data_IF_243673179580
#
_entry.id   IF_243673179580
#
_cell.length_a   1.000
_cell.length_b   1.000
_cell.length_c   1.000
_cell.angle_alpha   90.00
_cell.angle_beta   90.00
_cell.angle_gamma   90.00
#
_symmetry.space_group_name_H-M   'P 1'
#
loop_
_entity.id
_entity.type
_entity.pdbx_description
1 polymer ?
#
# COMPACT_ATOMS: atom_id res chain seq x y z
N UNK A 1 21.64 26.62 67.15
CA UNK A 1 22.52 26.76 66.28
C UNK A 1 23.83 26.30 67.41
N UNK A 2 24.37 25.77 66.93
CA UNK A 2 25.87 25.35 66.80
C UNK A 2 26.18 25.08 65.25
N UNK A 3 26.63 25.30 64.26
CA UNK A 3 27.09 25.28 62.86
C UNK A 3 28.51 24.62 62.71
N UNK A 4 28.98 23.91 61.96
CA UNK A 4 30.42 23.53 61.71
C UNK A 4 30.89 22.25 62.22
N UNK A 5 30.59 21.15 60.93
CA UNK A 5 31.54 20.42 60.80
C UNK A 5 30.83 19.26 59.83
N UNK A 6 31.35 20.21 58.60
CA UNK A 6 30.65 19.44 57.12
C UNK A 6 32.28 19.90 56.76
N UNK A 7 32.99 18.37 56.91
CA UNK A 7 34.31 18.14 56.15
C UNK A 7 34.21 18.19 54.68
N UNK A 8 34.52 19.08 54.03
CA UNK A 8 35.34 18.87 52.61
C UNK A 8 35.30 17.47 51.82
N UNK A 9 35.85 16.63 52.52
CA UNK A 9 36.07 15.57 52.16
C UNK A 9 35.39 14.35 51.69
N UNK A 10 33.81 14.84 52.03
CA UNK A 10 33.01 13.63 51.40
C UNK A 10 31.95 13.88 50.22
N UNK A 11 32.67 14.74 49.31
CA UNK A 11 32.37 14.67 47.44
C UNK A 11 32.84 13.38 47.10
N UNK A 12 31.57 12.64 46.96
CA UNK A 12 31.95 11.52 46.16
C UNK A 12 31.88 12.20 44.42
N UNK A 13 33.10 12.42 44.08
CA UNK A 13 33.12 12.30 42.71
C UNK A 13 32.75 11.27 41.56
N UNK A 14 31.46 11.29 41.53
CA UNK A 14 31.07 10.44 40.28
C UNK A 14 31.99 10.68 39.08
N UNK A 15 32.41 9.31 38.93
CA UNK A 15 33.35 9.20 37.87
C UNK A 15 32.81 9.92 36.14
N UNK A 16 33.61 10.76 35.55
CA UNK A 16 33.12 11.56 34.58
C UNK A 16 32.55 10.75 33.10
N UNK A 17 30.95 10.41 32.87
CA UNK A 17 30.86 9.46 31.99
C UNK A 17 31.78 9.72 30.67
N UNK A 18 32.54 8.99 30.71
CA UNK A 18 33.74 9.09 29.42
C UNK A 18 32.19 9.34 27.85
N UNK A 19 32.10 10.41 27.53
CA UNK A 19 31.61 10.12 26.41
C UNK A 19 32.53 9.84 25.14
N UNK A 20 32.44 8.75 24.76
CA UNK A 20 33.23 7.88 23.63
C UNK A 20 33.52 8.98 22.56
N UNK A 21 34.50 9.36 21.91
CA UNK A 21 34.60 10.47 20.69
C UNK A 21 33.30 10.11 19.80
N UNK A 22 32.29 11.48 19.59
CA UNK A 22 31.49 11.13 18.03
C UNK A 22 32.46 11.19 17.48
N UNK A 23 32.84 9.85 16.79
CA UNK A 23 33.69 9.36 15.59
C UNK A 23 32.69 10.71 14.01
N UNK A 24 33.12 11.07 13.96
CA UNK A 24 32.70 12.19 12.30
C UNK A 24 32.65 11.18 11.57
N UNK A 25 33.60 10.21 10.77
CA UNK A 25 33.47 9.05 10.20
C UNK A 25 31.94 8.35 10.51
N UNK A 26 31.46 8.88 9.22
CA UNK A 26 29.77 7.88 8.77
C UNK A 26 30.82 6.56 8.98
N UNK A 27 29.90 5.46 9.22
CA UNK A 27 30.34 3.94 9.00
C UNK A 27 29.98 4.35 7.80
N UNK A 28 31.06 3.09 6.56
CA UNK A 28 29.86 3.58 5.12
C UNK A 28 28.78 2.35 5.06
N UNK A 29 28.77 1.76 6.48
CA UNK A 29 27.53 0.39 6.55
C UNK A 29 27.84 -0.82 5.69
N UNK A 30 29.12 -1.28 5.04
CA UNK A 30 29.60 -1.40 3.79
C UNK A 30 29.10 -3.47 4.62
N UNK A 31 28.82 -3.28 6.10
CA UNK A 31 27.90 -4.90 6.43
C UNK A 31 26.49 -4.67 6.53
N UNK A 32 26.30 -3.74 5.73
CA UNK A 32 24.22 -3.59 5.90
C UNK A 32 23.95 -5.04 4.94
N UNK A 33 22.30 -5.48 5.48
CA UNK A 33 21.92 -6.35 5.06
C UNK A 33 21.18 -6.17 4.29
N UNK A 34 20.31 -6.20 3.21
CA UNK A 34 19.09 -5.67 2.25
C UNK A 34 18.17 -6.37 2.87
N UNK A 35 16.89 -5.81 2.99
CA UNK A 35 15.89 -6.10 3.98
C UNK A 35 14.33 -5.52 3.09
N UNK A 36 13.28 -6.12 3.28
CA UNK A 36 12.06 -5.44 2.94
C UNK A 36 11.07 -5.16 4.21
N UNK A 37 10.60 -4.26 4.14
CA UNK A 37 10.25 -3.80 5.68
C UNK A 37 8.63 -4.43 5.65
N UNK A 38 7.79 -4.93 6.69
CA UNK A 38 6.98 -5.82 6.82
C UNK A 38 5.56 -5.47 7.46
N UNK A 39 5.85 -4.85 8.54
CA UNK A 39 5.21 -4.51 9.59
C UNK A 39 5.61 -3.14 9.95
N UNK A 40 4.90 -2.14 10.77
CA UNK A 40 5.30 -0.68 11.32
C UNK A 40 4.04 -0.65 12.72
N UNK A 41 4.91 -0.71 13.48
CA UNK A 41 4.10 -0.37 15.01
C UNK A 41 5.12 0.14 15.76
N UNK A 42 4.32 1.53 16.07
CA UNK A 42 4.96 2.95 16.39
C UNK A 42 6.25 3.08 17.05
N UNK A 43 7.44 3.02 15.43
CA UNK A 43 8.70 3.38 15.74
C UNK A 43 9.67 1.88 15.89
N UNK A 44 8.99 1.24 15.26
CA UNK A 44 9.35 -0.29 15.42
C UNK A 44 8.99 -0.64 13.92
N UNK A 45 9.65 -1.15 13.16
CA UNK A 45 9.80 -2.13 12.14
C UNK A 45 9.76 -3.34 11.84
N UNK A 46 9.41 -4.41 11.61
CA UNK A 46 9.36 -5.72 11.50
C UNK A 46 9.84 -6.11 9.59
N UNK A 47 11.33 -6.15 9.70
CA UNK A 47 12.11 -6.29 8.10
C UNK A 47 12.26 -7.62 7.98
N UNK A 48 12.41 -8.50 7.11
CA UNK A 48 12.63 -9.14 6.41
C UNK A 48 13.63 -9.43 5.42
N UNK A 49 14.86 -10.22 5.66
CA UNK A 49 16.34 -10.02 5.40
C UNK A 49 16.57 -10.65 4.14
N UNK A 50 16.59 -10.15 3.17
CA UNK A 50 17.10 -10.95 1.78
C UNK A 50 15.90 -11.70 1.18
N UNK A 51 14.52 -11.26 1.73
CA UNK A 51 13.52 -11.95 1.50
C UNK A 51 13.22 -13.31 1.82
N UNK A 52 14.22 -13.63 2.32
CA UNK A 52 13.80 -14.89 3.44
C UNK A 52 12.48 -14.93 4.63
N UNK A 53 11.07 -15.23 4.45
CA UNK A 53 10.27 -15.41 5.48
C UNK A 53 11.09 -15.76 6.96
N UNK A 54 11.89 -16.17 7.07
CA UNK A 54 12.34 -16.96 8.39
C UNK A 54 13.60 -16.05 8.91
N UNK A 55 14.02 -14.60 8.34
CA UNK A 55 15.15 -14.01 8.97
C UNK A 55 14.35 -13.12 8.79
N UNK A 56 13.27 -13.17 9.92
CA UNK A 56 12.75 -11.87 10.42
C UNK A 56 13.68 -10.74 11.97
N UNK A 57 13.43 -9.91 11.45
CA UNK A 57 13.74 -8.88 12.86
C UNK A 57 13.06 -7.60 12.58
N UNK A 58 13.79 -7.13 13.74
CA UNK A 58 12.87 -6.06 14.56
C UNK A 58 13.90 -4.73 14.41
N UNK A 59 14.00 -4.16 13.58
CA UNK A 59 14.58 -2.86 13.76
C UNK A 59 13.81 -1.26 14.24
N UNK A 60 14.82 -0.86 14.34
CA UNK A 60 14.55 1.24 14.30
C UNK A 60 15.42 1.79 13.70
N UNK A 61 14.75 2.96 13.33
CA UNK A 61 15.46 3.83 12.41
C UNK A 61 16.28 4.84 13.00
N UNK A 62 17.80 4.39 12.22
CA UNK A 62 18.67 5.02 12.25
C UNK A 62 18.37 6.74 12.96
N UNK A 63 19.21 7.58 13.32
CA UNK A 63 19.60 8.81 13.14
C UNK A 63 19.55 9.83 12.06
N UNK A 64 20.45 9.57 11.27
CA UNK A 64 20.89 9.64 10.15
C UNK A 64 19.71 9.86 9.35
N UNK A 65 18.93 8.81 9.11
CA UNK A 65 17.46 9.01 8.28
C UNK A 65 16.57 9.90 8.76
N UNK A 66 16.56 10.98 10.19
CA UNK A 66 15.92 12.05 9.59
C UNK A 66 14.16 11.84 10.08
N UNK A 67 13.38 12.51 9.46
CA UNK A 67 11.88 12.28 9.55
C UNK A 67 11.28 11.37 8.47
N UNK A 68 12.22 10.63 7.61
CA UNK A 68 12.32 9.98 6.50
C UNK A 68 11.47 9.10 6.84
N UNK A 69 10.19 9.25 5.99
CA UNK A 69 8.82 7.78 6.28
C UNK A 69 8.93 6.84 5.79
N UNK A 70 9.02 5.48 6.36
CA UNK A 70 9.41 4.03 6.09
C UNK A 70 7.90 3.66 6.36
N UNK A 71 7.31 2.53 5.05
CA UNK A 71 6.48 2.05 5.29
C UNK A 71 6.14 0.56 4.71
N UNK A 72 5.42 0.00 4.73
CA UNK A 72 5.45 -1.57 4.46
C UNK A 72 5.98 -1.36 3.10
N UNK A 73 6.29 -2.41 2.32
CA UNK A 73 7.35 -2.81 0.83
C UNK A 73 8.67 -1.90 1.14
N UNK A 74 9.22 -1.08 1.87
CA UNK A 74 10.32 -0.50 1.58
C UNK A 74 11.35 -1.09 1.98
N UNK A 75 12.61 -1.38 0.75
CA UNK A 75 13.32 -1.78 0.66
C UNK A 75 14.46 -0.96 1.41
N UNK A 76 15.06 -1.96 2.86
CA UNK A 76 15.68 -0.86 3.61
C UNK A 76 17.03 -1.42 3.87
N UNK A 77 18.02 -1.21 3.97
CA UNK A 77 19.63 -2.09 4.50
C UNK A 77 19.43 -1.89 6.17
N UNK A 78 19.38 -2.75 6.72
CA UNK A 78 19.55 -2.76 8.43
C UNK A 78 21.01 -3.55 8.82
N UNK A 79 21.25 -2.86 9.23
CA UNK A 79 22.87 -3.59 10.75
C UNK A 79 22.42 -3.48 12.11
N UNK A 80 23.26 -4.29 12.86
CA UNK A 80 23.23 -4.48 14.08
C UNK A 80 23.18 -5.55 14.52
N UNK A 81 22.09 -6.25 15.77
CA UNK A 81 21.92 -7.50 15.49
C UNK A 81 20.73 -8.10 14.72
N UNK A 82 21.35 -8.94 13.51
CA UNK A 82 20.38 -9.46 12.91
C UNK A 82 20.03 -10.84 12.68
N UNK A 83 20.03 -10.96 14.08
CA UNK A 83 20.11 -13.00 14.54
C UNK A 83 18.52 -13.43 14.72
N UNK A 84 17.35 -12.09 14.54
CA UNK A 84 15.74 -12.30 14.84
C UNK A 84 16.01 -12.65 16.55
N UNK A 85 16.44 -12.85 17.19
CA UNK A 85 16.01 -13.75 18.46
C UNK A 85 15.47 -12.29 19.65
N UNK A 86 14.00 -13.01 20.12
CA UNK A 86 13.61 -11.92 21.27
C UNK A 86 14.69 -10.97 22.07
N UNK A 87 14.24 -9.82 21.78
CA UNK A 87 15.12 -8.71 22.57
C UNK A 87 16.38 -8.04 22.10
N UNK A 88 16.35 -8.80 20.54
CA UNK A 88 17.04 -7.99 19.82
C UNK A 88 16.64 -6.92 18.94
N UNK A 89 17.80 -5.85 18.30
CA UNK A 89 17.01 -5.11 17.74
C UNK A 89 18.27 -4.15 17.04
N UNK A 90 17.89 -4.69 15.49
CA UNK A 90 18.38 -3.94 14.41
C UNK A 90 18.09 -2.14 14.14
N UNK A 91 19.25 -1.66 13.46
CA UNK A 91 18.85 -0.52 12.99
C UNK A 91 18.69 -0.23 11.40
N UNK A 92 17.69 0.56 10.95
CA UNK A 92 17.40 1.01 9.25
C UNK A 92 18.58 2.27 9.08
N UNK A 93 19.41 2.03 8.15
CA UNK A 93 20.38 3.11 8.24
C UNK A 93 20.23 3.51 6.23
N UNK A 94 19.33 2.80 5.68
CA UNK A 94 19.16 3.39 4.48
C UNK A 94 17.82 3.33 3.93
N UNK A 95 16.86 3.71 3.13
CA UNK A 95 15.86 3.37 2.44
C UNK A 95 16.14 3.87 1.28
N UNK A 96 16.27 2.62 0.67
CA UNK A 96 15.89 2.26 -1.20
C UNK A 96 14.73 3.54 -1.87
N UNK A 97 15.63 3.75 -3.00
CA UNK A 97 14.15 4.63 -4.09
C UNK A 97 13.66 3.50 -3.87
N UNK A 98 11.69 4.18 -4.47
CA UNK A 98 10.06 3.38 -4.48
C UNK A 98 10.11 3.57 -5.94
N UNK A 99 9.70 2.05 -5.96
CA UNK A 99 9.64 1.81 -7.68
C UNK A 99 7.95 2.06 -7.87
N UNK A 100 7.10 2.02 -6.61
CA UNK A 100 6.04 2.13 -6.83
C UNK A 100 5.13 2.85 -5.56
N UNK A 101 4.23 3.38 -5.36
CA UNK A 101 3.62 3.89 -4.20
C UNK A 101 2.10 4.22 -4.54
N UNK A 102 1.55 3.47 -3.36
CA UNK A 102 0.33 3.82 -2.91
C UNK A 102 0.19 4.87 -2.12
N UNK A 103 -0.14 5.74 -2.41
CA UNK A 103 -0.96 7.02 -1.08
C UNK A 103 -1.98 7.10 -0.61
N UNK A 104 -2.33 7.53 0.39
CA UNK A 104 -4.06 7.90 0.82
C UNK A 104 -3.65 8.97 1.45
N UNK A 105 -4.98 9.55 1.51
CA UNK A 105 -5.18 10.47 2.33
C UNK A 105 -5.71 10.33 4.00
N UNK A 106 -5.21 11.07 4.61
CA UNK A 106 -5.56 10.77 6.47
C UNK A 106 -7.07 10.80 6.32
N UNK A 107 -8.17 12.18 5.95
CA UNK A 107 -9.40 11.91 6.19
C UNK A 107 -9.57 12.76 4.62
N UNK A 108 -11.43 13.28 4.51
CA UNK A 108 -11.79 13.70 3.18
C UNK A 108 -11.27 15.14 3.28
N UNK A 109 -10.83 15.78 4.40
CA UNK A 109 -10.70 17.50 5.03
C UNK A 109 -9.09 17.62 5.00
N UNK A 110 -8.07 16.63 5.23
CA UNK A 110 -6.91 16.49 4.87
C UNK A 110 -6.26 16.69 3.74
N UNK A 111 -5.57 17.71 3.14
CA UNK A 111 -5.33 17.53 1.72
C UNK A 111 -3.85 16.71 1.90
N UNK A 112 -3.47 16.79 2.90
CA UNK A 112 -1.70 16.07 3.07
C UNK A 112 -2.12 14.57 2.33
N UNK A 113 -1.76 13.85 1.39
CA UNK A 113 -1.36 12.57 1.34
C UNK A 113 -0.15 11.66 1.64
N UNK A 114 -0.20 10.80 2.03
CA UNK A 114 0.92 9.85 2.74
C UNK A 114 1.21 8.80 2.04
N UNK A 115 2.34 8.07 1.84
CA UNK A 115 2.58 6.69 1.13
C UNK A 115 2.18 6.04 2.56
N UNK A 116 1.22 5.27 2.24
CA UNK A 116 0.61 4.05 3.19
C UNK A 116 1.73 2.52 2.44
N UNK A 117 1.50 2.65 1.47
CA UNK A 117 2.61 0.86 1.12
C UNK A 117 3.89 1.29 -0.32
N UNK A 118 4.98 0.79 0.04
CA UNK A 118 6.26 1.46 -1.39
C UNK A 118 5.97 0.00 -1.92
N UNK A 119 6.32 0.11 -3.16
CA UNK A 119 6.97 -1.62 -4.35
C UNK A 119 6.03 -2.84 -4.29
N UNK A 120 4.82 -2.10 -4.02
CA UNK A 120 4.13 -2.97 -4.44
C UNK A 120 3.93 -3.71 -6.11
N UNK A 121 3.99 -4.61 -6.38
CA UNK A 121 3.67 -4.20 -8.07
C UNK A 121 1.92 -4.95 -8.10
N UNK A 122 1.38 -4.68 -7.56
CA UNK A 122 -0.04 -4.55 -7.78
C UNK A 122 -1.01 -4.60 -6.57
N UNK A 123 -2.68 -3.54 -7.11
CA UNK A 123 -3.25 -3.67 -6.55
C UNK A 123 -4.62 -4.43 -6.56
N UNK A 124 -4.61 -5.08 -5.18
CA UNK A 124 -6.42 -6.35 -5.10
C UNK A 124 -7.31 -5.47 -4.80
N UNK A 125 -7.96 -5.44 -5.67
CA UNK A 125 -9.49 -3.90 -5.68
C UNK A 125 -10.27 -5.06 -5.02
N UNK A 126 -10.78 -5.36 -3.85
CA UNK A 126 -11.45 -5.91 -3.29
C UNK A 126 -12.91 -5.16 -2.83
N UNK A 127 -13.99 -5.89 -3.56
CA UNK A 127 -15.48 -5.20 -3.76
C UNK A 127 -16.30 -6.54 -2.91
N UNK A 128 -17.62 -6.51 -2.18
CA UNK A 128 -18.57 -7.37 -2.10
C UNK A 128 -19.73 -6.82 -3.49
N UNK A 129 -20.07 -8.35 -3.80
CA UNK A 129 -21.16 -7.91 -5.04
C UNK A 129 -22.54 -7.43 -3.79
N UNK A 130 -22.50 -7.83 -2.79
CA UNK A 130 -23.89 -7.20 -1.98
C UNK A 130 -23.02 -7.55 -0.24
N UNK A 131 -23.90 -6.36 0.49
CA UNK A 131 -23.66 -6.13 1.69
C UNK A 131 -22.26 -5.98 2.52
N UNK A 132 -22.00 -4.75 1.89
CA UNK A 132 -22.55 -3.79 1.42
C UNK A 132 -22.67 -3.97 -0.47
N UNK A 133 -23.69 -2.89 -0.63
CA UNK A 133 -23.51 -2.77 -2.25
C UNK A 133 -22.18 -2.20 -2.77
N UNK A 134 -22.09 -2.60 -3.97
CA UNK A 134 -20.21 -2.46 -4.85
C UNK A 134 -20.71 -1.25 -5.00
N UNK A 135 -19.32 -0.20 -5.02
CA UNK A 135 -19.22 1.53 -5.08
C UNK A 135 -18.39 1.95 -6.11
N UNK A 136 -18.67 1.86 -7.16
CA UNK A 136 -18.09 1.42 -8.53
C UNK A 136 -17.17 2.80 -8.72
N UNK A 137 -17.60 4.51 -8.09
CA UNK A 137 -17.25 5.12 -7.95
C UNK A 137 -15.78 5.44 -6.85
N UNK A 138 -15.64 4.56 -5.78
CA UNK A 138 -14.50 3.98 -5.21
C UNK A 138 -13.75 3.12 -6.17
N UNK A 139 -14.19 2.35 -7.06
CA UNK A 139 -13.06 1.34 -7.40
C UNK A 139 -12.48 2.15 -8.63
N UNK A 140 -13.46 3.38 -9.43
CA UNK A 140 -12.70 4.28 -10.62
C UNK A 140 -11.72 5.37 -9.61
N UNK A 141 -11.71 5.53 -8.57
CA UNK A 141 -10.83 6.23 -7.91
C UNK A 141 -9.72 5.23 -7.19
N UNK A 142 -9.89 4.07 -6.98
CA UNK A 142 -8.80 3.25 -6.72
C UNK A 142 -7.77 2.92 -8.05
N UNK A 143 -8.69 2.65 -9.14
CA UNK A 143 -8.25 2.18 -10.70
C UNK A 143 -7.11 3.50 -11.01
N UNK A 144 -7.68 4.68 -10.51
CA UNK A 144 -6.38 5.97 -11.10
C UNK A 144 -5.34 5.68 -10.39
N UNK A 145 -5.36 5.82 -8.90
CA UNK A 145 -4.86 5.57 -7.71
C UNK A 145 -3.81 4.86 -8.07
N UNK A 146 -4.47 3.18 -8.87
CA UNK A 146 -3.08 2.44 -8.49
C UNK A 146 -2.11 2.79 -10.15
N UNK A 147 -2.88 2.79 -11.17
CA UNK A 147 -2.27 3.95 -12.65
C UNK A 147 -1.43 4.71 -12.48
N UNK A 148 -1.77 5.71 -11.20
CA UNK A 148 -0.59 6.97 -11.19
C UNK A 148 0.23 6.39 -10.05
N UNK A 149 -0.09 5.49 -9.35
CA UNK A 149 1.30 4.67 -8.28
C UNK A 149 2.09 3.42 -9.13
N UNK A 150 2.30 3.22 -10.53
CA UNK A 150 2.34 1.89 -11.58
C UNK A 150 2.06 1.10 -10.61
N UNK A 151 1.01 0.66 -10.04
CA UNK A 151 0.61 -0.23 -9.89
C UNK A 151 0.24 -1.37 -10.78
N UNK A 152 -0.14 -2.51 -10.79
CA UNK A 152 -1.05 -3.52 -11.95
C UNK A 152 -2.68 -3.11 -11.03
N UNK A 153 -3.60 -2.52 -11.46
CA UNK A 153 -4.58 -3.30 -10.61
C UNK A 153 -5.51 -4.50 -11.41
N UNK A 154 -6.23 -5.36 -10.03
CA UNK A 154 -7.17 -6.75 -9.90
C UNK A 154 -8.14 -5.99 -9.49
N UNK A 155 -9.15 -6.46 -10.11
CA UNK A 155 -10.75 -6.27 -9.58
C UNK A 155 -11.15 -8.19 -8.72
N UNK A 156 -11.01 -7.78 -7.18
CA UNK A 156 -11.72 -9.13 -6.84
C UNK A 156 -13.03 -9.06 -6.20
N UNK A 157 -14.14 -9.67 -6.68
CA UNK A 157 -15.43 -9.85 -6.52
C UNK A 157 -15.23 -10.59 -5.03
N UNK A 158 -16.24 -10.44 -4.23
CA UNK A 158 -16.41 -10.99 -3.39
C UNK A 158 -17.95 -11.30 -2.87
N UNK A 159 -18.37 -12.06 -1.90
CA UNK A 159 -19.71 -12.84 -1.74
C UNK A 159 -20.01 -12.94 -2.86
N UNK A 160 -19.56 -14.02 -3.54
CA UNK A 160 -20.96 -14.22 -4.81
C UNK A 160 -21.79 -15.63 -4.70
N UNK A 161 -21.75 -15.88 -3.31
CA UNK A 161 -22.68 -16.54 -2.82
C UNK A 161 -23.73 -15.28 -2.65
N UNK A 162 -23.79 -14.06 -2.32
CA UNK A 162 -25.38 -13.24 -2.30
C UNK A 162 -25.64 -12.70 -3.56
N UNK A 163 -24.80 -12.41 -4.77
CA UNK A 163 -25.24 -11.36 -5.71
C UNK A 163 -24.02 -12.24 -6.92
N UNK A 164 -24.38 -12.49 -8.28
CA UNK A 164 -23.67 -12.51 -9.07
C UNK A 164 -22.63 -11.59 -9.95
N UNK A 165 -21.39 -12.17 -10.36
CA UNK A 165 -20.63 -11.26 -10.54
C UNK A 165 -20.35 -10.29 -11.59
N UNK A 166 -21.25 -10.87 -12.81
CA UNK A 166 -21.07 -10.46 -14.23
C UNK A 166 -21.76 -8.82 -14.21
N UNK A 167 -22.86 -8.87 -13.46
CA UNK A 167 -23.42 -7.92 -14.11
C UNK A 167 -22.63 -6.11 -13.57
N UNK A 168 -21.66 -6.52 -12.56
CA UNK A 168 -20.83 -5.47 -12.05
C UNK A 168 -19.35 -5.88 -13.10
N UNK A 169 -19.22 -6.93 -13.09
CA UNK A 169 -17.71 -6.72 -13.70
C UNK A 169 -18.00 -6.31 -15.35
N UNK A 170 -19.02 -6.58 -15.96
CA UNK A 170 -19.47 -5.48 -17.02
C UNK A 170 -19.27 -4.57 -17.27
N UNK A 171 -19.26 -3.90 -16.18
CA UNK A 171 -18.52 -2.21 -16.18
C UNK A 171 -17.46 -1.85 -16.50
N UNK A 172 -16.38 -2.87 -16.17
CA UNK A 172 -14.76 -2.80 -16.69
C UNK A 172 -14.40 -3.43 -17.83
N UNK A 173 -15.81 -4.20 -18.47
CA UNK A 173 -14.74 -5.07 -19.59
C UNK A 173 -14.15 -4.07 -20.40
N UNK A 174 -14.24 -2.78 -20.74
CA UNK A 174 -13.34 -2.03 -21.89
C UNK A 174 -12.14 -1.31 -21.27
N UNK A 175 -11.78 -1.85 -19.80
CA UNK A 175 -10.77 -1.15 -19.00
C UNK A 175 -9.12 -2.06 -18.75
N UNK A 176 -9.23 -3.29 -19.92
CA UNK A 176 -8.42 -4.25 -19.90
C UNK A 176 -7.93 -4.74 -18.38
N UNK A 177 -8.81 -3.97 -17.24
CA UNK A 177 -8.98 -5.07 -16.16
C UNK A 177 -8.95 -6.56 -15.85
N UNK A 178 -8.11 -7.02 -15.31
CA UNK A 178 -8.29 -8.84 -14.88
C UNK A 178 -9.14 -8.17 -13.22
N UNK A 179 -10.46 -9.30 -13.50
CA UNK A 179 -11.90 -9.61 -13.02
C UNK A 179 -11.34 -10.98 -12.46
N UNK A 180 -11.76 -10.69 -11.17
CA UNK A 180 -12.02 -12.24 -10.45
C UNK A 180 -12.63 -12.66 -9.27
N UNK A 181 -13.37 -13.44 -9.08
CA UNK A 181 -14.08 -14.23 -8.17
C UNK A 181 -13.43 -14.86 -6.62
N UNK A 182 -13.60 -14.47 -5.59
CA UNK A 182 -13.13 -14.63 -4.66
C UNK A 182 -13.89 -14.22 -2.91
N UNK A 183 -14.81 -14.96 -3.90
CA UNK A 183 -15.96 -15.11 -2.48
C UNK A 183 -15.45 -16.49 -1.77
N UNK A 184 -16.47 -16.77 -0.55
CA UNK A 184 -16.03 -17.88 0.86
C UNK A 184 -15.53 -18.90 0.06
N UNK A 185 -17.04 -19.56 -1.03
CA UNK A 185 -16.69 -20.78 -1.20
C UNK A 185 -15.91 -20.89 -2.96
N UNK A 186 -15.29 -19.81 -3.32
CA UNK A 186 -14.87 -19.83 -4.46
C UNK A 186 -13.39 -20.43 -4.75
N UNK A 187 -12.91 -21.07 -5.38
CA UNK A 187 -11.72 -21.38 -5.92
C UNK A 187 -10.74 -20.33 -5.41
N UNK A 188 -9.29 -20.40 -5.12
CA UNK A 188 -8.27 -19.33 -4.42
C UNK A 188 -7.25 -19.41 -6.00
N UNK A 189 -7.30 -20.58 -6.73
CA UNK A 189 -6.31 -20.81 -7.33
C UNK A 189 -6.04 -19.57 -8.38
N UNK A 190 -6.96 -19.14 -9.14
CA UNK A 190 -7.04 -18.21 -9.90
C UNK A 190 -6.29 -17.03 -9.36
N UNK A 191 -6.71 -16.52 -8.02
CA UNK A 191 -6.09 -15.15 -7.65
C UNK A 191 -4.04 -15.85 -7.02
N UNK A 192 -4.58 -16.79 -6.55
CA UNK A 192 -2.56 -16.89 -6.14
C UNK A 192 -2.27 -17.20 -6.98
N UNK A 193 -2.33 -17.45 -8.48
CA UNK A 193 -1.58 -17.74 -9.80
C UNK A 193 -1.45 -15.96 -10.22
N UNK A 194 -2.61 -15.23 -9.81
CA UNK A 194 -2.00 -13.78 -10.08
C UNK A 194 -0.97 -13.35 -9.01
N UNK A 195 -0.87 -13.49 -8.09
CA UNK A 195 -0.20 -13.03 -6.94
C UNK A 195 1.18 -13.79 -6.67
N UNK A 196 1.25 -14.95 -7.72
CA UNK A 196 2.49 -15.79 -7.50
C UNK A 196 3.99 -14.91 -7.60
N UNK A 197 4.96 -15.08 -6.95
CA UNK A 197 6.34 -14.15 -6.81
C UNK A 197 6.15 -12.50 -6.78
N UNK A 198 4.93 -11.96 -6.73
CA UNK A 198 4.77 -10.50 -6.40
C UNK A 198 4.09 -10.24 -4.88
N UNK A 199 4.34 -9.14 -4.60
CA UNK A 199 3.70 -8.19 -3.50
C UNK A 199 2.46 -7.39 -4.30
N UNK A 200 2.02 -7.96 -3.65
CA UNK A 200 -0.34 -7.48 -3.72
C UNK A 200 -0.45 -6.37 -2.94
N UNK A 201 -0.32 -5.54 -2.76
CA UNK A 201 -1.85 -4.32 -1.87
C UNK A 201 -3.50 -5.46 -2.26
N UNK A 202 -3.80 -5.45 -0.78
CA UNK A 202 -5.81 -5.55 -0.33
C UNK A 202 -5.76 -4.05 -0.11
N UNK A 203 -7.12 -4.15 -1.13
CA UNK A 203 -7.68 -2.71 -0.76
C UNK A 203 -8.95 -2.83 -0.76
N UNK A 204 -10.20 -2.45 -0.26
CA UNK A 204 -11.02 -2.37 0.02
C UNK A 204 -12.20 -2.01 1.49
N UNK A 205 -12.92 -0.91 0.84
CA UNK A 205 -14.20 -0.80 2.40
C UNK A 205 -14.26 -2.11 3.53
N UNK A 206 -14.76 -1.13 4.71
CA UNK A 206 -14.85 -2.24 5.72
C UNK A 206 -15.74 -2.97 5.34
N UNK A 207 -15.89 -4.29 5.69
CA UNK A 207 -17.15 -5.57 5.63
C UNK A 207 -17.10 -5.82 3.72
N UNK A 208 -16.49 -5.96 3.20
CA UNK A 208 -15.98 -6.26 1.53
C UNK A 208 -15.75 -7.56 1.93
N UNK A 209 -15.01 -8.34 3.49
CA UNK A 209 -14.74 -9.62 2.77
C UNK A 209 -12.83 -10.32 2.87
N UNK A 210 -12.35 -8.40 2.92
CA UNK A 210 -10.84 -8.52 2.50
C UNK A 210 -10.36 -9.38 3.75
N UNK A 211 -10.70 -8.92 5.05
CA UNK A 211 -10.17 -10.24 6.05
C UNK A 211 -10.39 -11.60 6.05
N UNK A 212 -10.87 -12.06 5.40
CA UNK A 212 -11.49 -13.23 4.86
C UNK A 212 -10.85 -13.99 3.92
N UNK A 213 -10.70 -12.92 2.70
CA UNK A 213 -9.73 -13.18 1.93
C UNK A 213 -8.02 -13.47 2.19
N UNK A 214 -7.55 -12.32 3.26
CA UNK A 214 -6.22 -12.43 3.75
C UNK A 214 -6.26 -13.96 4.45
N UNK A 215 -6.97 -14.39 4.79
CA UNK A 215 -7.06 -15.60 5.85
C UNK A 215 -7.42 -16.69 5.16
N UNK A 216 -7.85 -16.51 3.80
CA UNK A 216 -8.27 -17.67 3.39
C UNK A 216 -6.78 -18.12 2.30
N UNK A 217 -5.75 -17.20 2.05
CA UNK A 217 -4.70 -17.09 0.95
C UNK A 217 -3.70 -17.19 1.79
N UNK A 218 -3.82 -16.48 3.31
CA UNK A 218 -2.87 -16.69 4.40
C UNK A 218 -3.14 -17.55 5.72
N UNK A 219 -3.73 -18.59 5.56
CA UNK A 219 -4.82 -19.27 6.73
C UNK A 219 -3.49 -19.25 8.40
N UNK A 220 -2.46 -18.78 8.46
CA UNK A 220 -1.58 -18.42 9.75
C UNK A 220 -1.55 -16.75 10.01
N UNK A 221 -2.69 -16.20 9.28
CA UNK A 221 -2.64 -15.15 9.81
C UNK A 221 -3.50 -14.19 10.82
N UNK A 222 -4.14 -15.24 11.20
CA UNK A 222 -5.23 -15.27 12.19
C UNK A 222 -6.15 -13.26 12.20
N UNK A 223 -5.97 -13.06 11.29
CA UNK A 223 -6.52 -11.59 10.78
C UNK A 223 -8.23 -11.50 11.72
N UNK A 224 -8.59 -10.50 12.12
CA UNK A 224 -9.60 -10.56 13.29
C UNK A 224 -10.54 -10.95 11.82
N UNK A 225 -11.73 -11.63 11.96
CA UNK A 225 -13.02 -11.28 11.18
C UNK A 225 -14.09 -11.45 12.07
N UNK A 226 -14.79 -9.86 11.91
CA UNK A 226 -16.15 -9.94 13.00
C UNK A 226 -17.02 -9.80 12.35
N UNK A 227 -18.50 -9.57 12.74
CA UNK A 227 -19.58 -9.25 11.80
C UNK A 227 -19.57 -7.80 12.54
N UNK A 228 -20.19 -7.17 11.64
CA UNK A 228 -20.46 -5.28 11.74
C UNK A 228 -21.50 -5.18 13.16
N UNK A 229 -21.70 -5.22 14.42
CA UNK A 229 -22.41 -5.11 15.54
C UNK A 229 -22.08 -3.83 15.57
N UNK A 230 -22.70 -2.64 15.65
CA UNK A 230 -22.75 -1.53 16.44
C UNK A 230 -22.68 -2.10 18.25
N UNK A 231 -21.68 -1.74 19.01
CA UNK A 231 -21.81 -1.62 20.00
C UNK A 231 -20.03 -1.46 20.72
N UNK A 232 -19.61 -0.12 21.20
CA UNK A 232 -19.14 -0.33 22.31
C UNK A 232 -18.17 -0.40 22.43
N UNK A 233 -16.45 0.68 22.17
CA UNK A 233 -15.27 0.61 22.56
C UNK A 233 -14.33 -0.77 22.64
N UNK A 234 -13.81 -0.91 21.46
CA UNK A 234 -12.61 -1.34 20.89
C UNK A 234 -12.09 -1.70 19.80
N UNK A 235 -12.54 -0.87 18.62
CA UNK A 235 -12.23 -0.99 17.50
C UNK A 235 -10.78 -1.30 16.81
N UNK A 236 -10.82 -2.78 16.52
CA UNK A 236 -9.38 -3.21 16.37
C UNK A 236 -9.97 -3.59 14.78
N UNK A 237 -10.24 -2.85 13.98
CA UNK A 237 -10.16 -2.67 12.63
C UNK A 237 -8.68 -2.57 12.24
N UNK A 238 -8.05 -3.44 11.33
CA UNK A 238 -6.76 -3.39 10.78
C UNK A 238 -6.27 -2.46 10.72
N UNK A 239 -5.46 -1.85 11.82
CA UNK A 239 -5.00 -0.04 12.03
C UNK A 239 -3.64 0.31 11.40
N UNK A 240 -3.25 -0.86 10.97
CA UNK A 240 -1.79 -0.54 10.90
C UNK A 240 -1.61 -1.53 9.01
N UNK A 241 -1.00 -1.06 8.02
CA UNK A 241 -1.09 -2.32 7.14
C UNK A 241 0.38 -3.02 7.65
N UNK A 242 0.33 -4.61 7.04
CA UNK A 242 1.25 -5.66 7.09
C UNK A 242 1.14 -6.38 5.84
N UNK A 243 2.69 -6.84 5.27
CA UNK A 243 2.74 -7.69 4.53
C UNK A 243 2.98 -9.09 5.19
N UNK A 244 2.65 -9.89 4.59
CA UNK A 244 2.23 -11.53 4.71
C UNK A 244 3.07 -12.15 4.08
N UNK A 245 3.56 -12.93 3.81
CA UNK A 245 3.91 -14.26 3.13
C UNK A 245 2.76 -15.02 2.62
N UNK A 246 2.94 -14.96 0.77
CA UNK A 246 2.20 -16.54 0.97
C UNK A 246 3.15 -17.77 0.87
N UNK A 247 2.39 -18.43 1.54
CA UNK A 247 3.06 -19.98 1.58
C UNK A 247 2.06 -21.13 1.69
N UNK A 248 2.68 -22.21 1.38
CA UNK A 248 1.52 -23.08 1.19
C UNK A 248 0.18 -23.66 2.37
N UNK A 249 -1.34 -23.53 1.90
CA UNK A 249 -1.11 -25.19 1.09
C UNK A 249 -0.95 -23.89 -0.84
N UNK A 250 -0.99 -22.87 -1.22
CA UNK A 250 -1.40 -22.36 -2.49
C UNK A 250 -0.11 -23.02 -3.57
N UNK A 251 0.48 -23.27 -2.81
CA UNK A 251 1.98 -23.98 -3.63
C UNK A 251 2.78 -22.65 -4.34
N UNK A 252 2.90 -20.94 -3.82
CA UNK A 252 2.96 -20.04 -4.46
C UNK A 252 4.12 -19.24 -3.47
N UNK A 253 4.58 -18.70 -4.13
CA UNK A 253 5.82 -17.84 -3.43
C UNK A 253 5.27 -16.32 -3.10
N UNK A 254 5.05 -15.45 -2.93
CA UNK A 254 4.69 -14.00 -2.56
C UNK A 254 4.12 -12.84 -1.57
N UNK A 255 4.21 -12.30 -1.45
CA UNK A 255 3.20 -11.16 -0.38
C UNK A 255 2.10 -10.60 -0.76
N UNK A 256 1.44 -10.91 0.35
CA UNK A 256 -0.50 -10.31 0.58
C UNK A 256 0.44 -8.73 1.68
N UNK A 257 -0.44 -7.66 1.21
CA UNK A 257 -0.32 -6.45 2.01
C UNK A 257 -1.78 -6.30 2.32
N UNK A 258 -2.02 -6.53 3.86
CA UNK A 258 -3.23 -6.33 4.67
C UNK A 258 -3.33 -4.87 4.66
N UNK A 259 -3.79 -4.04 3.97
CA UNK A 259 -4.00 -2.32 4.47
C UNK A 259 -5.66 -1.99 5.48
N UNK A 260 -5.58 -1.20 6.39
CA UNK A 260 -6.84 -0.62 6.78
C UNK A 260 -7.64 -0.07 5.45
N UNK A 261 -9.01 -0.52 6.08
CA UNK A 261 -10.03 -0.18 4.76
C UNK A 261 -10.20 1.43 4.57
N UNK A 262 -10.45 1.45 3.42
CA UNK A 262 -9.86 3.31 2.94
C UNK A 262 -11.43 3.48 3.21
N UNK A 263 -11.63 4.77 2.99
CA UNK A 263 -12.76 5.16 2.48
C UNK A 263 -12.91 6.38 1.45
N UNK A 264 -11.90 7.01 0.80
CA UNK A 264 -11.31 7.77 -0.27
C UNK A 264 -9.67 7.90 -0.33
N UNK A 265 -9.41 8.44 -1.35
CA UNK A 265 -8.21 8.30 -2.24
C UNK A 265 -8.18 9.90 -2.54
N UNK A 266 -7.18 10.48 -2.50
CA UNK A 266 -6.82 11.84 -2.57
C UNK A 266 -5.91 11.56 -4.05
N UNK A 267 -6.81 12.13 -5.04
CA UNK A 267 -6.52 12.05 -6.29
C UNK A 267 -5.68 13.60 -7.12
N UNK A 268 -5.74 14.61 -5.65
CA UNK A 268 -5.44 16.09 -6.57
C UNK A 268 -4.00 16.04 -6.95
N UNK A 269 -2.84 15.15 -6.84
CA UNK A 269 -2.09 15.00 -7.23
C UNK A 269 -1.49 14.47 -8.40
N UNK A 270 -2.54 14.17 -8.86
CA UNK A 270 -2.54 13.26 -10.02
C UNK A 270 -3.42 14.14 -11.31
N UNK A 271 -2.66 14.04 -12.58
CA UNK A 271 -2.68 14.88 -13.66
C UNK A 271 -3.91 13.80 -14.91
N UNK A 272 -4.43 14.41 -15.53
CA UNK A 272 -5.59 13.72 -16.62
C UNK A 272 -4.38 12.59 -17.53
N UNK A 273 -3.17 13.39 -17.77
CA UNK A 273 -1.93 12.57 -18.70
C UNK A 273 -1.48 11.26 -17.79
N UNK A 274 -1.43 11.52 -16.32
CA UNK A 274 -0.84 10.34 -15.85
C UNK A 274 -2.06 8.97 -15.78
N UNK A 275 -3.45 9.33 -15.74
CA UNK A 275 -4.23 8.16 -16.09
C UNK A 275 -4.21 7.80 -17.42
N UNK A 276 -4.31 8.45 -18.50
CA UNK A 276 -4.02 7.89 -20.04
C UNK A 276 -2.68 6.93 -19.97
N UNK A 277 -1.83 7.35 -19.19
CA UNK A 277 -0.47 6.15 -19.87
C UNK A 277 -0.90 4.96 -19.43
N UNK A 278 -1.48 5.10 -18.34
CA UNK A 278 -2.00 3.59 -18.21
C UNK A 278 -2.78 2.88 -19.44
N UNK A 279 -3.26 3.59 -20.16
CA UNK A 279 -3.98 2.92 -21.42
C UNK A 279 -2.77 3.15 -22.49
N UNK A 280 -2.35 2.15 -22.97
CA UNK A 280 -1.14 1.88 -23.88
C UNK A 280 -1.49 2.63 -25.18
N UNK A 281 -3.02 1.59 -25.96
CA UNK A 281 -3.49 1.82 -27.11
C UNK A 281 -3.97 3.91 -26.80
N UNK A 282 -4.11 4.14 -25.96
CA UNK A 282 -4.50 5.57 -25.98
C UNK A 282 -3.40 6.49 -25.87
N UNK A 283 -2.68 6.33 -24.87
CA UNK A 283 -1.30 6.99 -24.68
C UNK A 283 -0.24 7.38 -25.55
N UNK A 284 -0.44 6.41 -26.45
CA UNK A 284 0.22 6.85 -28.11
C UNK A 284 -0.97 8.29 -28.68
N UNK A 285 -2.08 8.14 -28.84
CA UNK A 285 -3.07 8.85 -29.79
C UNK A 285 -2.69 10.28 -28.91
N UNK A 286 -2.76 10.50 -27.57
CA UNK A 286 -2.27 11.52 -26.27
C UNK A 286 -1.35 12.55 -27.05
N UNK A 287 -0.49 11.77 -27.36
CA UNK A 287 1.24 12.45 -27.72
C UNK A 287 0.78 13.83 -28.57
N UNK A 288 -0.17 13.61 -29.19
CA UNK A 288 -0.89 14.51 -30.25
C UNK A 288 -2.00 15.48 -29.67
N UNK A 289 -1.47 15.46 -28.57
CA UNK A 289 -2.80 16.82 -28.12
C UNK A 289 -2.11 17.73 -27.86
N UNK A 290 -2.75 19.02 -28.07
CA UNK A 290 -2.37 19.90 -27.18
C UNK A 290 -1.97 19.92 -25.99
N UNK A 291 -0.80 20.87 -25.66
CA UNK A 291 -0.54 21.01 -24.33
C UNK A 291 -1.41 21.72 -23.43
N UNK A 292 -1.88 20.78 -22.01
CA UNK A 292 -2.63 20.85 -20.56
C UNK A 292 -3.97 20.53 -21.49
N UNK A 293 -4.19 19.68 -22.59
CA UNK A 293 -5.59 18.91 -22.59
C UNK A 293 -5.96 17.64 -21.65
N UNK A 294 -7.23 17.82 -21.17
CA UNK A 294 -8.15 17.33 -20.12
C UNK A 294 -8.31 16.05 -20.46
N UNK A 295 -8.40 16.22 -21.85
CA UNK A 295 -8.67 14.54 -22.41
C UNK A 295 -10.82 14.04 -22.44
N UNK A 296 -11.31 15.55 -21.95
CA UNK A 296 -12.83 15.28 -21.83
C UNK A 296 -13.32 14.90 -22.76
N UNK A 297 -12.78 15.85 -23.68
CA UNK A 297 -13.32 16.13 -25.36
C UNK A 297 -14.28 17.21 -25.13
N UNK A 298 -15.26 17.77 -26.41
CA UNK A 298 -15.45 18.41 -26.60
C UNK A 298 -16.75 19.31 -25.55
N UNK A 299 -16.76 20.83 -24.86
CA UNK A 299 -16.60 21.58 -25.57
C UNK A 299 -15.42 21.77 -24.24
N UNK A 300 -14.91 21.02 -23.58
CA UNK A 300 -13.72 21.24 -23.03
C UNK A 300 -12.01 21.07 -23.22
N UNK A 301 -11.95 19.78 -24.03
CA UNK A 301 -10.76 19.62 -25.44
C UNK A 301 -11.24 19.69 -26.51
N UNK A 302 -11.53 20.52 -27.30
CA UNK A 302 -11.81 20.80 -28.93
C UNK A 302 -11.39 20.01 -29.85
N UNK A 303 -9.73 20.44 -29.65
CA UNK A 303 -8.61 18.98 -30.18
C UNK A 303 -8.09 18.44 -29.66
N UNK A 304 -8.61 17.34 -28.97
CA UNK A 304 -8.65 16.22 -28.30
C UNK A 304 -8.44 14.86 -29.66
N UNK A 305 -6.96 14.65 -29.54
CA UNK A 305 -6.79 13.39 -30.43
C UNK A 305 -7.74 12.00 -30.38
N UNK A 306 -8.34 12.15 -29.01
CA UNK A 306 -8.90 10.67 -28.80
C UNK A 306 -10.75 10.62 -29.34
N UNK A 307 -10.86 11.94 -29.77
CA UNK A 307 -12.12 12.26 -30.68
C UNK A 307 -12.09 11.65 -32.40
N UNK A 308 -10.89 12.21 -32.64
CA UNK A 308 -10.36 11.13 -33.94
C UNK A 308 -10.13 9.56 -34.16
N UNK A 309 -10.18 8.80 -33.14
CA UNK A 309 -10.22 7.39 -32.93
C UNK A 309 -11.45 7.25 -32.86
N UNK A 310 -11.22 6.03 -33.50
CA UNK A 310 -12.71 4.87 -34.38
C UNK A 310 -12.67 3.47 -33.88
N UNK A 311 -13.80 2.74 -34.60
CA UNK A 311 -14.25 1.35 -33.62
C UNK A 311 -13.88 1.04 -33.13
N UNK A 312 -13.25 -0.36 -32.20
CA UNK A 312 -13.05 -0.89 -31.04
C UNK A 312 -12.54 0.32 -29.99
N UNK A 313 -11.47 1.27 -30.53
CA UNK A 313 -10.99 2.68 -29.46
C UNK A 313 -11.93 3.46 -28.75
N UNK A 314 -13.40 3.44 -29.23
CA UNK A 314 -13.98 4.64 -29.20
C UNK A 314 -14.77 4.20 -27.81
N UNK A 315 -14.61 2.36 -27.22
CA UNK A 315 -15.31 2.05 -25.95
C UNK A 315 -14.18 2.06 -24.72
N UNK A 316 -12.80 2.05 -25.19
CA UNK A 316 -11.77 2.55 -24.60
C UNK A 316 -12.02 3.98 -24.37
N UNK A 317 -11.93 4.94 -25.03
CA UNK A 317 -12.14 6.12 -24.74
C UNK A 317 -13.27 6.47 -23.87
N UNK A 318 -14.73 6.22 -24.10
CA UNK A 318 -15.48 6.22 -22.95
C UNK A 318 -14.98 5.80 -21.69
N UNK A 319 -14.56 4.58 -21.50
CA UNK A 319 -13.61 3.84 -20.03
C UNK A 319 -13.15 4.70 -19.58
N UNK A 320 -11.82 5.33 -20.42
CA UNK A 320 -11.24 6.47 -19.48
C UNK A 320 -11.68 7.29 -19.38
N UNK A 321 -12.41 8.45 -20.29
CA UNK A 321 -13.34 9.43 -19.93
C UNK A 321 -13.59 9.41 -19.04
N UNK A 322 -14.51 7.98 -18.31
CA UNK A 322 -14.83 7.83 -16.60
C UNK A 322 -14.12 7.98 -15.75
N UNK A 323 -13.10 7.29 -15.99
CA UNK A 323 -11.97 7.95 -14.87
C UNK A 323 -11.47 8.93 -14.80
N UNK A 324 -11.40 9.76 -15.76
CA UNK A 324 -11.00 11.29 -15.96
C UNK A 324 -12.07 11.97 -15.13
N UNK A 325 -13.53 11.93 -15.31
CA UNK A 325 -14.95 12.59 -14.88
C UNK A 325 -14.33 12.53 -13.20
N UNK A 326 -14.36 11.09 -12.59
CA UNK A 326 -13.81 10.11 -11.60
C UNK A 326 -12.87 11.22 -11.06
N UNK A 327 -11.68 11.78 -11.74
CA UNK A 327 -10.97 12.17 -10.81
C UNK A 327 -10.93 13.56 -10.81
N UNK A 328 -12.04 14.73 -11.66
CA UNK A 328 -12.39 15.70 -11.28
C UNK A 328 -13.57 16.16 -10.33
N UNK A 329 -14.17 14.69 -9.81
CA UNK A 329 -15.08 14.92 -9.27
C UNK A 329 -14.24 15.16 -7.54
N UNK A 330 -14.73 15.87 -7.17
CA UNK A 330 -14.17 16.43 -5.85
C UNK A 330 -15.32 15.96 -5.25
N UNK A 331 -14.99 14.39 -3.82
CA UNK A 331 -15.33 14.02 -2.93
C UNK A 331 -16.07 15.33 -2.02
#
# INVERSE_FOLDING_TARGET
MKPGDYDESDVKTRSGRGSRPRTKTRPEHADAQSAMVVSVDRGRWGCVLGGDVNRRVTAMRARELGRTPIVVGDDVDVVGDLSGRPDTLARIVRRGERRTVLRRTADDTDPTERVVVANADQLLIVVALADPPPRTGLVDRTLIAAYAGGLTPILCLTKTDLAPPEPFAEQFVDLDLTVVAAGRDDPLLAVADLLAGKITVLLGHSGVGKSTLVNRLVPDADRAVGDVTDIGRGRHTSTQSVALPLTEPLGTTGWVIDTPGIRSFGLAHIRPDDVMMAFSDLAEAIADCPRGCGHMGPPADPECALDTLTGPAVRRVAAARRLLAALNQTS
#
